data_IF_184875409349
#
_entry.id   IF_184875409349
#
_cell.length_a   1.000
_cell.length_b   1.000
_cell.length_c   1.000
_cell.angle_alpha   90.00
_cell.angle_beta   90.00
_cell.angle_gamma   90.00
#
_symmetry.space_group_name_H-M   'P 1'
#
loop_
_entity.id
_entity.type
_entity.pdbx_description
1 polymer ?
#
# COMPACT_ATOMS: atom_id res chain seq x y z
N UNK A 1 -3.61 -1.01 13.93
CA UNK A 1 -2.99 0.32 14.53
C UNK A 1 -1.72 0.29 15.02
N UNK A 2 -1.31 -0.96 15.78
CA UNK A 2 -0.09 -0.81 16.19
C UNK A 2 0.98 -1.38 15.28
N UNK A 3 0.65 -2.10 14.37
CA UNK A 3 1.62 -2.73 13.25
C UNK A 3 2.27 -1.27 12.74
N UNK A 4 0.57 -0.10 12.27
CA UNK A 4 1.46 0.95 11.21
C UNK A 4 2.18 1.77 12.12
N UNK A 5 1.76 2.18 13.46
CA UNK A 5 2.64 2.97 14.47
C UNK A 5 4.35 2.31 14.32
N UNK A 6 4.10 1.39 14.78
CA UNK A 6 5.77 0.60 14.85
C UNK A 6 6.49 0.62 13.69
N UNK A 7 5.98 0.68 12.37
CA UNK A 7 5.95 0.91 10.75
C UNK A 7 6.94 2.13 10.88
N UNK A 8 5.84 3.15 11.04
CA UNK A 8 6.01 4.34 10.95
C UNK A 8 7.26 5.18 11.81
N UNK A 9 7.09 4.68 12.73
CA UNK A 9 8.54 5.05 13.44
C UNK A 9 9.64 4.72 13.49
N UNK A 10 9.69 3.15 13.29
CA UNK A 10 10.60 2.56 13.11
C UNK A 10 11.74 1.90 11.61
N UNK A 11 11.00 1.99 10.69
CA UNK A 11 11.31 1.41 9.58
C UNK A 11 12.71 2.29 8.71
N UNK A 12 12.97 3.82 9.08
CA UNK A 12 13.99 4.06 8.59
C UNK A 12 15.05 3.72 9.07
N UNK A 13 14.97 4.24 10.05
CA UNK A 13 16.08 3.55 11.37
C UNK A 13 17.07 1.60 11.29
N UNK A 14 15.79 0.88 11.25
CA UNK A 14 15.83 -0.28 10.78
C UNK A 14 16.39 -0.03 9.13
N UNK A 15 15.97 0.17 8.62
CA UNK A 15 16.41 0.35 6.94
C UNK A 15 17.85 1.20 6.58
N UNK A 16 18.03 1.75 7.00
CA UNK A 16 19.20 3.00 7.17
C UNK A 16 20.06 3.18 8.17
N UNK A 17 19.95 2.81 9.31
CA UNK A 17 20.94 2.85 10.23
C UNK A 17 21.21 1.46 10.86
N UNK A 18 20.05 0.63 10.33
CA UNK A 18 20.56 -1.30 10.47
C UNK A 18 20.81 -1.01 12.49
N UNK A 19 19.87 -0.16 12.96
CA UNK A 19 19.41 -0.18 14.54
C UNK A 19 19.17 -1.15 14.73
N UNK A 20 19.61 -2.04 15.42
CA UNK A 20 18.82 -3.23 15.75
C UNK A 20 17.44 -3.20 16.84
N UNK A 21 17.21 -2.41 17.45
CA UNK A 21 15.81 -2.62 18.68
C UNK A 21 14.70 -1.82 16.62
N UNK A 22 15.17 -1.29 16.23
CA UNK A 22 14.27 -0.89 15.35
C UNK A 22 14.37 -1.74 14.35
N UNK A 23 14.96 -2.61 14.05
CA UNK A 23 14.42 -4.19 13.42
C UNK A 23 13.92 -5.28 14.36
N UNK A 24 13.84 -5.31 15.59
CA UNK A 24 13.26 -6.20 16.15
C UNK A 24 11.89 -5.40 16.37
N UNK A 25 11.76 -4.25 16.14
CA UNK A 25 10.14 -3.53 16.60
C UNK A 25 10.07 -4.15 14.91
N UNK A 26 10.23 -3.78 13.92
CA UNK A 26 9.66 -4.26 12.65
C UNK A 26 9.54 -5.73 12.33
N UNK A 27 10.41 -6.70 13.13
CA UNK A 27 9.92 -8.15 13.72
C UNK A 27 8.84 -8.07 14.02
N UNK A 28 8.42 -7.46 14.93
CA UNK A 28 7.13 -7.46 16.00
C UNK A 28 5.79 -6.72 14.71
N UNK A 29 6.27 -5.97 14.14
CA UNK A 29 4.90 -5.04 13.40
C UNK A 29 4.61 -6.32 12.36
N UNK A 30 5.29 -6.18 11.56
CA UNK A 30 5.57 -7.87 10.59
C UNK A 30 4.18 -9.00 11.15
N UNK A 31 4.96 -9.78 12.02
CA UNK A 31 4.15 -10.55 12.87
C UNK A 31 2.67 -10.10 13.16
N UNK A 32 2.71 -8.99 13.77
CA UNK A 32 1.22 -8.22 14.17
C UNK A 32 0.38 -8.43 12.84
N UNK A 33 0.98 -7.81 11.72
CA UNK A 33 0.61 -7.16 10.16
C UNK A 33 -0.30 -8.64 10.11
N UNK A 34 0.64 -9.76 10.07
CA UNK A 34 0.40 -10.95 9.69
C UNK A 34 -0.55 -11.54 9.88
N UNK A 35 -0.68 -11.24 11.51
CA UNK A 35 -1.83 -11.93 12.36
C UNK A 35 -3.51 -11.57 11.99
N UNK A 36 -3.54 -10.03 11.40
CA UNK A 36 -4.45 -9.36 11.38
C UNK A 36 -5.03 -9.56 9.55
N UNK A 37 -3.75 -9.84 8.34
CA UNK A 37 -4.17 -10.43 7.07
C UNK A 37 -5.01 -11.31 7.25
N UNK A 38 -4.04 -12.52 7.97
CA UNK A 38 -4.60 -13.67 7.88
C UNK A 38 -6.35 -13.97 8.42
N UNK A 39 -6.64 -13.24 8.98
CA UNK A 39 -8.03 -12.70 9.85
C UNK A 39 -9.09 -12.56 8.49
N UNK A 40 -8.91 -11.30 7.64
CA UNK A 40 -9.50 -10.76 7.26
C UNK A 40 -8.97 -10.43 5.59
N UNK A 41 -8.22 -10.83 5.45
CA UNK A 41 -7.63 -11.08 3.87
C UNK A 41 -6.48 -10.10 3.77
N UNK A 42 -6.18 -9.87 2.24
CA UNK A 42 -5.52 -8.64 1.84
C UNK A 42 -6.51 -8.24 0.77
N UNK A 43 -5.82 -7.23 -0.32
CA UNK A 43 -6.75 -6.34 -1.03
C UNK A 43 -5.78 -6.33 -2.66
N UNK A 44 -6.54 -5.48 -3.06
CA UNK A 44 -5.90 -5.20 -4.59
C UNK A 44 -4.74 -4.84 -4.38
N UNK A 45 -4.09 -4.04 -3.50
CA UNK A 45 -2.43 -4.01 -3.76
C UNK A 45 -1.60 -5.28 -4.13
N UNK A 46 -1.93 -6.56 -3.20
CA UNK A 46 -1.49 -7.55 -3.62
C UNK A 46 -1.83 -8.36 -4.91
N UNK A 47 -3.43 -8.34 -5.33
CA UNK A 47 -3.73 -8.59 -6.88
C UNK A 47 -3.19 -8.34 -7.47
N UNK A 48 -2.69 -6.78 -7.19
CA UNK A 48 -1.90 -6.01 -8.16
C UNK A 48 -0.27 -6.47 -8.64
N UNK A 49 0.40 -6.86 -7.36
CA UNK A 49 1.82 -6.87 -7.10
C UNK A 49 1.86 -8.82 -7.53
N UNK A 50 1.13 -9.27 -7.22
CA UNK A 50 1.31 -10.88 -7.83
C UNK A 50 1.66 -10.59 -9.47
N UNK A 51 0.54 -9.77 -10.10
CA UNK A 51 0.58 -9.72 -11.37
C UNK A 51 2.18 -9.32 -11.89
N UNK A 52 2.70 -8.00 -11.28
CA UNK A 52 3.68 -7.66 -11.60
C UNK A 52 5.20 -8.96 -11.35
N UNK A 53 4.78 -9.16 -9.90
CA UNK A 53 5.76 -10.52 -9.86
C UNK A 53 5.91 -11.49 -10.56
N UNK A 54 4.93 -12.13 -11.52
CA UNK A 54 4.62 -13.11 -12.29
C UNK A 54 5.09 -12.77 -13.84
N UNK A 55 4.83 -11.04 -14.13
CA UNK A 55 5.57 -11.29 -15.43
C UNK A 55 6.92 -10.81 -15.85
N UNK A 56 7.02 -9.49 -14.43
CA UNK A 56 8.46 -8.84 -14.56
C UNK A 56 9.01 -9.25 -13.45
N UNK A 57 8.84 -10.58 -13.07
CA UNK A 57 9.85 -10.72 -12.17
C UNK A 57 10.30 -9.59 -10.34
N UNK A 58 9.22 -8.92 -10.60
CA UNK A 58 9.37 -7.95 -9.61
C UNK A 58 9.10 -8.50 -7.84
N UNK A 59 10.34 -8.11 -6.90
CA UNK A 59 10.30 -8.39 -5.57
C UNK A 59 8.95 -8.12 -5.06
N UNK A 60 8.81 -9.10 -4.67
CA UNK A 60 6.69 -8.99 -3.53
C UNK A 60 7.41 -7.61 -3.03
N UNK A 61 7.87 -7.44 -1.95
CA UNK A 61 7.68 -6.20 -1.33
C UNK A 61 7.96 -4.90 -2.04
N UNK A 62 8.77 -5.06 -3.15
CA UNK A 62 8.69 -3.87 -3.67
C UNK A 62 7.35 -3.82 -5.01
N UNK A 63 6.71 -4.38 -5.34
CA UNK A 63 5.55 -4.63 -6.06
C UNK A 63 4.62 -3.86 -5.03
N UNK A 64 4.56 -4.42 -3.79
CA UNK A 64 3.37 -4.01 -3.21
C UNK A 64 3.85 -2.40 -2.51
N UNK A 65 5.11 -1.88 -2.21
CA UNK A 65 5.37 -0.60 -2.25
C UNK A 65 4.72 0.33 -3.31
N UNK A 66 5.31 -0.14 -4.70
CA UNK A 66 5.29 1.01 -5.72
C UNK A 66 3.61 1.18 -5.77
N UNK A 67 2.84 0.29 -5.81
CA UNK A 67 1.41 0.35 -5.87
C UNK A 67 0.70 1.06 -4.35
N UNK A 68 0.62 0.65 -3.57
CA UNK A 68 0.17 1.04 -2.37
C UNK A 68 -0.38 2.53 -2.36
N UNK A 69 0.20 3.42 -2.35
CA UNK A 69 -0.03 4.97 -2.61
C UNK A 69 -1.38 5.03 -3.91
N UNK A 70 -0.98 4.61 -4.71
CA UNK A 70 -2.25 4.80 -5.73
C UNK A 70 -3.26 3.77 -5.25
N UNK A 71 -3.42 2.74 -4.85
CA UNK A 71 -4.47 1.97 -4.43
C UNK A 71 -4.75 2.64 -3.10
N UNK A 72 -4.67 2.74 -2.25
CA UNK A 72 -4.76 3.84 -1.04
C UNK A 72 -5.63 5.17 -1.48
N UNK A 73 -5.16 5.53 -2.51
CA UNK A 73 -5.97 7.03 -2.93
C UNK A 73 -7.41 6.26 -3.31
N UNK A 74 -7.58 4.79 -4.05
CA UNK A 74 -8.66 4.47 -4.81
C UNK A 74 -9.28 4.07 -3.97
N UNK A 75 -8.71 3.42 -2.48
CA UNK A 75 -9.85 3.03 -1.65
C UNK A 75 -10.54 4.03 -0.88
N UNK A 76 -9.86 5.02 -0.50
CA UNK A 76 -10.10 6.49 0.20
C UNK A 76 -11.30 6.80 0.08
N UNK A 77 -11.51 6.37 -1.87
CA UNK A 77 -12.97 7.49 -1.95
C UNK A 77 -13.84 6.36 -1.73
N UNK A 78 -13.85 5.14 -1.02
CA UNK A 78 -14.83 5.22 0.20
C UNK A 78 -14.98 5.61 1.48
N UNK A 79 -16.31 6.11 2.15
CA UNK A 79 -16.08 7.04 3.12
C UNK A 79 -15.93 6.46 4.15
N UNK A 80 -16.46 4.96 4.74
CA UNK A 80 -15.76 4.50 5.47
C UNK A 80 -14.29 3.77 5.56
N UNK A 81 -13.37 3.71 4.29
CA UNK A 81 -12.04 3.69 4.42
C UNK A 81 -11.37 5.08 4.52
N UNK A 82 -11.87 5.93 3.84
CA UNK A 82 -11.40 7.24 4.49
C UNK A 82 -11.49 7.80 5.97
N UNK A 83 -13.06 7.20 7.32
CA UNK A 83 -12.66 7.60 8.36
C UNK A 83 -11.67 7.01 8.92
N UNK A 84 -11.54 5.07 8.53
CA UNK A 84 -10.38 4.89 8.73
C UNK A 84 -8.79 5.06 8.74
N UNK A 85 -8.64 5.71 7.80
CA UNK A 85 -7.09 6.43 7.31
C UNK A 85 -7.63 7.90 8.19
N UNK A 86 -8.28 8.14 8.58
CA UNK A 86 -8.37 9.67 9.36
C UNK A 86 -8.06 8.71 11.05
N UNK A 87 -8.47 8.32 11.62
CA UNK A 87 -8.19 7.31 12.53
C UNK A 87 -6.21 6.68 13.22
N UNK A 88 -6.09 6.53 11.51
CA UNK A 88 -4.64 5.92 11.53
C UNK A 88 -3.60 7.24 11.73
N UNK A 89 -4.15 8.39 11.14
CA UNK A 89 -3.26 9.57 10.82
C UNK A 89 -3.34 10.03 12.20
N UNK A 90 -4.34 10.15 12.91
CA UNK A 90 -4.39 10.52 14.26
C UNK A 90 -3.71 9.95 15.28
N UNK A 91 -3.32 8.56 15.40
CA UNK A 91 -2.53 7.60 15.98
C UNK A 91 -1.12 7.25 15.42
N UNK A 92 -0.51 8.02 14.63
CA UNK A 92 0.71 8.40 14.11
C UNK A 92 1.01 9.64 14.31
N UNK A 93 0.23 10.36 14.66
CA UNK A 93 1.34 11.26 15.15
C UNK A 93 0.68 12.46 14.48
N UNK A 94 -0.57 12.98 13.83
CA UNK A 94 -1.25 13.79 13.02
C UNK A 94 -3.06 13.61 13.81
N UNK A 95 -3.15 14.17 15.17
CA UNK A 95 -4.10 14.79 15.27
C UNK A 95 -5.12 15.93 15.10
N UNK A 96 -4.06 16.68 13.94
CA UNK A 96 -5.05 17.66 13.22
C UNK A 96 -6.06 16.81 12.18
N UNK A 97 -5.90 15.64 11.41
CA UNK A 97 -6.42 15.32 10.81
C UNK A 97 -7.87 14.82 11.38
N UNK A 98 -8.38 14.64 12.52
CA UNK A 98 -9.81 14.70 13.01
C UNK A 98 -10.33 15.79 12.31
N UNK A 99 -9.76 16.54 12.21
CA UNK A 99 -10.69 18.03 11.86
C UNK A 99 -10.17 18.35 10.12
N UNK A 100 -9.81 17.51 9.49
CA UNK A 100 -9.72 17.64 7.74
C UNK A 100 -11.15 16.88 6.94
N UNK A 101 -11.42 17.80 5.96
CA UNK A 101 -12.24 16.67 4.66
C UNK A 101 -11.57 15.20 4.44
N UNK A 102 -12.32 14.52 3.95
CA UNK A 102 -12.08 13.05 3.45
C UNK A 102 -11.15 13.13 2.62
N UNK A 103 -11.12 14.27 1.55
CA UNK A 103 -10.02 14.43 0.07
C UNK A 103 -8.77 14.70 1.23
N UNK A 104 -8.88 15.58 1.93
CA UNK A 104 -7.63 15.86 2.60
C UNK A 104 -6.92 14.60 3.48
N UNK A 105 -7.80 14.30 3.82
CA UNK A 105 -7.43 12.65 4.71
C UNK A 105 -6.97 11.67 3.79
N UNK A 106 -7.09 11.53 2.81
CA UNK A 106 -6.81 10.90 2.05
C UNK A 106 -5.26 11.11 1.19
N UNK A 107 -5.26 12.79 0.75
CA UNK A 107 -3.89 13.23 0.60
C UNK A 107 -3.04 12.90 1.44
N UNK A 108 -3.43 13.34 2.63
CA UNK A 108 -2.06 13.82 3.87
C UNK A 108 -1.91 11.98 3.94
N UNK A 109 -2.39 11.02 3.92
CA UNK A 109 -2.47 9.63 4.21
C UNK A 109 -1.11 9.01 3.11
N UNK A 110 -1.88 8.73 1.84
CA UNK A 110 -1.01 8.95 0.87
C UNK A 110 -0.16 9.46 0.31
N UNK A 111 0.41 11.15 0.79
CA UNK A 111 1.53 11.59 1.09
C UNK A 111 2.42 10.70 1.86
N UNK A 112 1.75 10.56 3.55
CA UNK A 112 2.91 10.07 4.13
C UNK A 112 3.30 8.72 4.24
N UNK A 113 2.81 7.54 3.06
CA UNK A 113 3.19 6.42 2.51
C UNK A 113 4.15 6.31 1.81
N UNK A 114 3.53 7.73 0.97
CA UNK A 114 5.10 8.11 -0.47
C UNK A 114 6.44 8.55 0.29
N UNK A 115 6.45 9.23 1.37
CA UNK A 115 7.33 9.75 1.87
C UNK A 115 8.15 8.71 2.64
N UNK A 116 7.35 7.86 3.20
CA UNK A 116 7.93 6.68 4.18
C UNK A 116 8.60 6.10 3.06
N UNK A 117 8.23 5.60 1.84
CA UNK A 117 8.56 4.82 1.05
C UNK A 117 10.24 5.22 0.49
N UNK A 118 10.04 6.43 0.40
CA UNK A 118 11.65 7.46 -0.54
C UNK A 118 12.43 7.20 0.88
N UNK A 119 11.99 7.40 1.92
CA UNK A 119 12.64 7.35 3.41
C UNK A 119 13.33 6.34 3.29
N UNK A 120 13.05 5.52 2.50
CA UNK A 120 14.11 3.94 2.59
C UNK A 120 14.33 3.60 1.29
N UNK A 121 14.63 4.78 0.27
CA UNK A 121 14.98 4.22 -0.55
C UNK A 121 13.93 3.64 -2.16
N UNK A 122 12.56 3.63 -1.73
CA UNK A 122 11.70 3.15 -2.67
C UNK A 122 11.39 4.24 -3.73
N UNK A 123 11.44 4.92 -4.63
CA UNK A 123 11.34 5.56 -5.28
C UNK A 123 11.03 5.78 -7.17
N UNK A 124 10.91 4.01 -7.50
CA UNK A 124 10.21 3.67 -8.38
C UNK A 124 9.41 3.57 -8.25
N UNK A 125 8.69 3.34 -10.11
CA UNK A 125 7.61 3.23 -10.44
C UNK A 125 7.32 1.74 -10.67
N UNK A 126 6.23 1.55 -11.23
CA UNK A 126 5.88 0.18 -12.55
C UNK A 126 7.10 -0.01 -13.65
N UNK A 127 6.80 1.48 -14.04
CA UNK A 127 7.96 1.11 -15.62
C UNK A 127 9.24 1.28 -15.18
N UNK A 128 10.18 1.64 -13.98
CA UNK A 128 11.16 1.35 -13.88
C UNK A 128 11.27 -0.08 -13.58
N UNK A 129 10.57 -1.45 -13.26
CA UNK A 129 10.42 -2.61 -12.89
C UNK A 129 9.98 -3.24 -14.03
N UNK A 130 10.08 -2.54 -15.38
CA UNK A 130 9.66 -2.95 -17.01
C UNK A 130 8.16 -3.39 -17.09
N UNK A 131 7.22 -2.59 -16.49
CA UNK A 131 5.83 -2.43 -16.66
C UNK A 131 5.56 -1.74 -18.22
N UNK A 132 4.79 -2.35 -18.77
CA UNK A 132 4.49 -1.94 -20.18
C UNK A 132 2.88 -1.50 -20.79
N UNK A 133 2.24 -0.43 -21.01
CA UNK A 133 1.18 -0.30 -21.04
C UNK A 133 0.24 -0.95 -21.63
N UNK A 134 0.81 -1.87 -22.57
CA UNK A 134 0.30 -2.75 -23.65
C UNK A 134 -0.28 -4.05 -23.01
N UNK A 135 0.34 -4.53 -21.84
CA UNK A 135 -0.04 -5.41 -20.81
C UNK A 135 -1.15 -5.63 -19.47
N UNK A 136 -1.42 -4.14 -19.17
CA UNK A 136 -1.97 -3.71 -18.67
C UNK A 136 -3.91 -4.72 -18.81
N UNK A 137 -4.24 -4.43 -19.96
CA UNK A 137 -5.36 -5.61 -20.20
C UNK A 137 -4.97 -6.25 -19.44
N UNK A 138 -4.20 -7.27 -20.17
CA UNK A 138 -3.55 -9.23 -19.18
C UNK A 138 -3.11 -9.08 -18.23
N UNK A 139 -2.64 -8.05 -17.26
CA UNK A 139 -2.57 -7.81 -15.90
C UNK A 139 -3.76 -7.68 -14.93
N UNK A 140 -4.83 -7.02 -15.71
CA UNK A 140 -6.14 -6.83 -14.76
C UNK A 140 -6.49 -8.06 -15.03
N UNK A 141 -6.93 -8.54 -16.11
CA UNK A 141 -7.54 -9.57 -16.60
C UNK A 141 -7.58 -10.97 -14.86
N UNK A 142 -6.26 -11.21 -14.99
CA UNK A 142 -5.27 -11.55 -13.88
C UNK A 142 -5.97 -11.02 -12.69
N UNK A 143 -5.43 -9.73 -12.01
CA UNK A 143 -5.92 -9.47 -11.27
C UNK A 143 -7.14 -9.55 -10.45
N UNK A 144 -8.32 -9.20 -11.33
CA UNK A 144 -9.74 -9.63 -11.41
C UNK A 144 -10.16 -11.10 -10.80
N UNK A 145 -8.72 -12.40 -10.97
CA UNK A 145 -9.06 -13.42 -10.54
C UNK A 145 -8.29 -13.82 -9.31
N UNK A 146 -7.28 -12.88 -8.96
CA UNK A 146 -6.74 -13.39 -7.59
C UNK A 146 -7.23 -13.39 -6.25
N UNK A 147 -7.02 -14.52 -5.62
CA UNK A 147 -7.57 -14.72 -4.09
C UNK A 147 -7.70 -13.69 -3.35
N UNK A 148 -6.78 -12.88 -3.33
CA UNK A 148 -6.32 -11.33 -2.41
C UNK A 148 -7.75 -10.54 -2.61
N UNK A 149 -8.20 -10.17 -3.94
CA UNK A 149 -9.36 -9.35 -4.48
C UNK A 149 -10.46 -9.18 -3.05
N UNK A 150 -11.02 -10.04 -3.10
CA UNK A 150 -12.38 -10.22 -2.06
C UNK A 150 -11.86 -9.23 -0.97
N UNK A 151 -10.82 -9.43 -0.57
CA UNK A 151 -10.39 -8.41 0.93
C UNK A 151 -10.16 -6.64 0.65
N UNK A 152 -10.87 -6.57 -0.39
CA UNK A 152 -10.85 -4.91 -0.88
C UNK A 152 -12.03 -4.47 -0.30
N UNK A 153 -11.61 -3.37 0.82
CA UNK A 153 -12.77 -2.52 1.19
C UNK A 153 -13.91 -1.61 0.35
N UNK A 154 -13.19 -1.52 -0.78
CA UNK A 154 -14.38 -0.86 -2.31
C UNK A 154 -13.91 -1.92 -3.44
N UNK A 155 -15.32 -2.40 -4.22
CA UNK A 155 -15.12 -2.83 -5.15
C UNK A 155 -14.42 -1.95 -6.24
N UNK A 156 -13.83 -3.13 -7.20
CA UNK A 156 -13.01 -2.69 -8.05
C UNK A 156 -13.32 -3.50 -9.47
N UNK A 157 -13.42 -2.87 -10.37
CA UNK A 157 -13.78 -3.44 -11.99
C UNK A 157 -12.35 -3.58 -12.30
N UNK A 158 -12.06 -4.34 -14.10
CA UNK A 158 -11.12 -4.49 -14.73
C UNK A 158 -10.65 -3.37 -14.99
N UNK A 159 -11.53 -1.95 -15.63
CA UNK A 159 -10.96 -0.88 -15.93
C UNK A 159 -10.35 0.08 -14.79
N UNK A 160 -10.80 -0.16 -13.38
CA UNK A 160 -10.21 0.56 -12.36
C UNK A 160 -8.73 -0.57 -12.02
N UNK A 161 -8.56 -1.76 -12.54
CA UNK A 161 -7.34 -1.86 -12.43
C UNK A 161 -6.72 -1.65 -13.40
N UNK A 162 -6.76 -1.38 -14.77
CA UNK A 162 -6.24 -0.80 -15.83
C UNK A 162 -5.62 0.73 -15.22
N UNK A 163 -6.39 1.85 -14.93
CA UNK A 163 -6.26 2.89 -14.65
C UNK A 163 -4.81 2.66 -13.79
N UNK A 164 -5.65 2.06 -12.32
CA UNK A 164 -4.14 1.48 -11.44
C UNK A 164 -3.14 1.60 -11.73
N UNK A 165 -3.12 0.69 -12.70
CA UNK A 165 -1.67 0.32 -13.44
C UNK A 165 -1.32 1.46 -14.19
N UNK A 166 -1.59 2.28 -14.99
CA UNK A 166 -1.94 3.44 -15.65
C UNK A 166 -1.25 4.69 -14.63
N UNK A 167 -1.70 4.67 -13.06
CA UNK A 167 -1.39 5.79 -12.47
C UNK A 167 -0.20 5.73 -11.71
N UNK A 168 0.70 4.18 -11.77
CA UNK A 168 1.46 3.38 -10.84
C UNK A 168 2.82 3.68 -12.53
N UNK A 169 2.64 4.30 -13.33
CA UNK A 169 3.80 4.02 -14.26
C UNK A 169 4.10 5.64 -13.74
#
# INVERSE_FOLDING_TARGET
>A
MRAIELIFENLPAAVNEKNQDAIDKMGLAQYIAGMGFSNVGLGIVHSMAHQLGAVYDTPHGLANAILLPTVMRFNGQDPATAQRFREILCEIGRPDAAHLNDQDVINTFVWMISELSKSVGITQTIKDVGAKEEDFGMLADKAMEDPCKPGNPREVSREDFIELYRQAM
#
